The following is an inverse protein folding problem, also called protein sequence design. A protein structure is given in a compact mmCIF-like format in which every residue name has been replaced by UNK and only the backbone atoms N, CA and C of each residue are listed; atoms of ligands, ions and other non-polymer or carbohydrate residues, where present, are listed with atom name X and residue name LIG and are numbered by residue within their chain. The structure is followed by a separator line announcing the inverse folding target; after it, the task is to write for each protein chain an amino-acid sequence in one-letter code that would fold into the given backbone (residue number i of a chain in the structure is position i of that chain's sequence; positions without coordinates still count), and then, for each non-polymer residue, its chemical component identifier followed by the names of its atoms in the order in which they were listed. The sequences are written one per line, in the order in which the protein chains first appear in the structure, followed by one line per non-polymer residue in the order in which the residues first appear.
data_IF_201471043613
#
_entry.id   IF_201471043613
#
_cell.length_a   1.000
_cell.length_b   1.000
_cell.length_c   1.000
_cell.angle_alpha   90.00
_cell.angle_beta   90.00
_cell.angle_gamma   90.00
#
_symmetry.space_group_name_H-M   'P 1'
#
loop_
_entity.id
_entity.type
_entity.pdbx_description
1 polymer ?
#
# COMPACT_ATOMS: atom_id res chain seq x y z
N UNK A 1 -9.29 21.94 17.96
CA UNK A 1 -10.48 21.27 17.47
C UNK A 1 -10.31 20.34 16.54
N UNK A 2 -11.00 19.80 16.76
CA UNK A 2 -10.83 18.07 15.75
C UNK A 2 -11.55 18.04 14.49
N UNK A 3 -11.00 18.57 13.37
CA UNK A 3 -11.61 18.48 12.27
C UNK A 3 -12.53 16.95 12.31
N UNK A 4 -13.80 17.20 11.53
CA UNK A 4 -14.77 16.05 11.31
C UNK A 4 -13.99 14.94 10.34
N UNK A 5 -13.56 14.33 10.41
CA UNK A 5 -13.04 12.74 9.18
C UNK A 5 -14.11 12.65 8.24
N UNK A 6 -13.54 12.34 7.14
CA UNK A 6 -14.30 12.22 5.77
C UNK A 6 -14.80 10.70 5.57
N UNK A 7 -15.48 10.02 4.90
CA UNK A 7 -15.54 8.91 4.58
C UNK A 7 -14.71 8.58 3.68
N UNK A 8 -13.58 7.55 3.91
CA UNK A 8 -13.06 7.24 2.70
C UNK A 8 -13.81 6.69 1.60
N UNK A 9 -13.22 7.43 0.53
CA UNK A 9 -13.61 7.17 -0.98
C UNK A 9 -12.57 6.48 -1.71
N UNK A 10 -13.14 6.22 -3.37
CA UNK A 10 -11.93 5.31 -4.19
C UNK A 10 -10.58 6.29 -4.44
N UNK A 11 -11.47 7.74 -4.75
CA UNK A 11 -10.53 8.65 -5.37
C UNK A 11 -9.45 9.22 -4.27
N UNK A 12 -10.21 9.04 -3.20
CA UNK A 12 -9.30 9.45 -1.78
C UNK A 12 -8.26 8.67 -1.68
N UNK A 13 -8.56 7.34 -1.78
CA UNK A 13 -7.80 5.89 -1.75
C UNK A 13 -6.25 6.31 -2.42
N UNK A 14 -6.71 6.31 -3.62
CA UNK A 14 -5.45 6.28 -5.02
C UNK A 14 -4.69 7.83 -4.57
N UNK A 15 -5.38 8.83 -4.22
CA UNK A 15 -4.76 10.37 -4.20
C UNK A 15 -3.96 9.74 -2.89
N UNK A 16 -4.28 9.31 -1.80
CA UNK A 16 -3.80 9.24 -0.56
C UNK A 16 -2.72 8.48 -0.56
N UNK A 17 -2.33 7.06 -1.23
CA UNK A 17 -1.70 6.22 -1.57
C UNK A 17 -0.21 6.93 -2.45
N UNK A 18 -0.77 7.81 -3.14
CA UNK A 18 0.37 8.77 -4.31
C UNK A 18 1.05 9.35 -2.78
N UNK A 19 0.39 9.92 -2.09
CA UNK A 19 0.92 10.84 -0.81
C UNK A 19 1.72 10.39 0.16
N UNK A 20 0.77 8.98 0.75
CA UNK A 20 1.57 8.51 1.50
C UNK A 20 3.33 7.96 0.86
N UNK A 21 3.47 7.53 -0.34
CA UNK A 21 4.83 7.05 -0.93
C UNK A 21 5.79 8.11 -0.93
N UNK A 22 5.17 9.53 -1.20
CA UNK A 22 6.26 10.44 -0.89
C UNK A 22 6.75 10.81 0.90
N UNK A 23 5.39 10.37 1.31
CA UNK A 23 6.17 11.17 2.54
C UNK A 23 6.69 9.94 3.15
N UNK A 24 6.64 9.00 2.91
CA UNK A 24 7.18 7.39 3.30
C UNK A 24 8.64 7.52 2.76
N UNK A 25 9.09 8.01 1.86
CA UNK A 25 10.27 8.04 1.39
C UNK A 25 11.17 8.79 1.62
N UNK A 26 10.55 10.18 2.02
CA UNK A 26 11.62 11.37 3.05
C UNK A 26 11.53 10.94 4.23
N UNK A 27 10.85 10.01 4.84
CA UNK A 27 11.45 9.37 6.31
C UNK A 27 11.89 8.82 6.48
N UNK A 28 12.95 8.34 7.91
CA UNK A 28 13.98 7.42 7.98
C UNK A 28 13.09 6.62 9.16
N UNK A 29 13.05 5.23 8.58
CA UNK A 29 12.04 3.93 9.07
C UNK A 29 13.24 3.18 10.31
N UNK A 30 13.09 3.92 11.25
CA UNK A 30 14.45 3.29 12.45
C UNK A 30 14.05 1.87 12.48
N UNK A 31 12.87 1.35 12.80
CA UNK A 31 12.14 0.32 13.14
C UNK A 31 12.82 -0.56 12.36
N UNK A 32 12.83 -0.43 10.97
CA UNK A 32 13.14 -1.21 9.65
C UNK A 32 14.92 -1.39 9.95
N UNK A 33 15.70 -0.73 10.64
CA UNK A 33 17.30 -0.72 9.93
C UNK A 33 17.22 -2.30 10.70
N UNK A 34 17.95 -3.26 9.73
CA UNK A 34 18.89 -4.57 9.48
C UNK A 34 17.57 -5.87 9.35
N UNK A 35 16.14 -5.21 9.14
CA UNK A 35 14.93 -6.07 9.52
C UNK A 35 15.11 -6.72 7.84
N UNK A 36 15.45 -7.89 7.62
CA UNK A 36 15.23 -8.49 6.21
C UNK A 36 14.20 -9.73 6.19
N UNK A 37 13.53 -10.08 6.81
CA UNK A 37 12.15 -10.06 7.02
C UNK A 37 10.70 -9.58 5.69
N UNK A 38 10.93 -9.77 4.59
CA UNK A 38 9.56 -9.38 3.70
C UNK A 38 8.79 -9.01 4.14
N UNK A 39 7.97 -10.63 4.85
CA UNK A 39 6.58 -10.25 5.38
C UNK A 39 6.77 -9.36 6.53
N UNK A 40 7.64 -9.08 7.42
CA UNK A 40 7.54 -8.05 8.53
C UNK A 40 7.94 -6.57 7.96
N UNK A 41 8.19 -6.17 6.68
CA UNK A 41 8.54 -5.13 5.99
C UNK A 41 7.47 -4.82 5.44
N UNK A 42 6.36 -5.54 4.97
CA UNK A 42 5.23 -5.15 4.55
C UNK A 42 4.05 -5.49 5.33
N UNK A 43 3.97 -5.79 6.21
CA UNK A 43 3.37 -5.27 7.92
C UNK A 43 3.48 -4.25 8.02
N UNK A 44 4.52 -3.66 8.22
CA UNK A 44 4.95 -2.19 8.82
C UNK A 44 4.79 -1.15 7.77
N UNK A 45 4.96 -1.65 6.89
CA UNK A 45 4.66 -0.73 5.39
C UNK A 45 2.69 -0.37 5.57
N UNK A 46 2.31 -1.02 5.53
CA UNK A 46 0.62 -1.41 5.47
C UNK A 46 -0.07 -0.79 6.58
N UNK A 47 0.60 -1.26 7.60
CA UNK A 47 0.57 -0.56 9.08
C UNK A 47 0.21 1.22 9.26
N UNK A 48 1.39 1.57 8.62
CA UNK A 48 1.90 2.86 8.76
C UNK A 48 0.75 3.53 7.44
N UNK A 49 0.62 2.95 6.34
CA UNK A 49 -0.69 3.18 5.39
C UNK A 49 -2.18 3.58 5.87
N UNK A 50 -2.33 2.62 6.27
CA UNK A 50 -3.70 2.61 7.60
C UNK A 50 -3.73 3.90 8.43
N UNK A 51 -2.32 3.89 8.94
CA UNK A 51 -2.40 5.43 10.26
C UNK A 51 -2.66 6.35 9.53
N UNK A 52 -1.66 6.84 8.27
CA UNK A 52 -1.96 7.89 7.64
C UNK A 52 -3.43 8.41 7.04
N UNK A 53 -3.86 6.98 6.26
CA UNK A 53 -5.42 7.11 6.36
C UNK A 53 -6.19 7.77 7.40
N UNK A 54 -5.74 7.29 8.46
CA UNK A 54 -6.77 7.61 9.93
C UNK A 54 -6.93 8.95 10.33
N UNK A 55 -5.77 9.43 9.75
CA UNK A 55 -5.32 10.91 10.00
C UNK A 55 -6.21 11.75 9.57
N UNK A 56 -7.30 11.22 8.17
CA UNK A 56 -8.10 12.63 7.64
C UNK A 56 -9.23 11.70 7.22
N UNK A 57 -9.54 10.11 7.77
CA UNK A 57 -10.85 9.94 6.78
C UNK A 57 -11.26 8.25 7.84
N UNK A 58 -12.51 8.16 7.76
CA UNK A 58 -13.32 7.02 8.24
C UNK A 58 -13.34 5.94 7.37
N UNK A 59 -12.88 4.86 8.03
CA UNK A 59 -13.55 3.38 7.05
C UNK A 59 -13.05 2.23 7.94
N UNK A 60 -14.10 0.87 8.15
CA UNK A 60 -13.62 0.11 8.79
C UNK A 60 -12.75 -0.54 8.14
N UNK A 61 -11.77 -1.63 9.17
CA UNK A 61 -10.77 -2.39 8.75
C UNK A 61 -11.21 -3.67 9.07
N UNK A 62 -10.75 -4.23 7.86
CA UNK A 62 -10.32 -5.88 7.99
C UNK A 62 -9.94 -6.89 8.71
N UNK A 63 -10.45 -8.02 9.20
CA UNK A 63 -9.62 -8.76 10.15
C UNK A 63 -8.78 -9.87 8.87
N UNK A 64 -7.35 -10.17 9.29
CA UNK A 64 -7.05 -11.32 8.56
C UNK A 64 -7.52 -12.12 8.17
N UNK A 65 -9.09 -13.05 8.97
CA UNK A 65 -9.78 -13.80 8.68
C UNK A 65 -10.09 -13.82 7.74
N UNK A 66 -11.04 -12.50 6.97
CA UNK A 66 -11.63 -11.98 5.72
C UNK A 66 -10.44 -11.66 5.04
N UNK A 67 -9.41 -11.35 4.78
CA UNK A 67 -8.45 -11.01 3.81
C UNK A 67 -8.83 -10.38 2.82
N UNK A 68 -9.24 -8.97 3.18
CA UNK A 68 -9.65 -7.63 2.75
C UNK A 68 -9.71 -6.79 3.66
N UNK A 69 -8.61 -5.73 3.14
CA UNK A 69 -7.88 -4.89 4.05
C UNK A 69 -8.95 -3.74 4.48
N UNK A 70 -9.83 -3.34 3.38
CA UNK A 70 -10.45 -2.05 3.54
C UNK A 70 -12.06 -2.58 2.82
N UNK A 71 -12.80 -3.27 4.15
CA UNK A 71 -14.24 -3.99 3.37
C UNK A 71 -15.19 -3.02 3.09
N UNK A 72 -14.75 -1.65 3.82
CA UNK A 72 -16.60 -1.15 3.03
C UNK A 72 -16.47 -1.21 2.08
N UNK A 73 -18.10 -1.27 1.60
CA UNK A 73 -18.46 -1.75 0.26
C UNK A 73 -17.97 -0.65 -0.94
N UNK A 74 -17.85 0.71 -0.43
CA UNK A 74 -17.79 1.86 -0.97
C UNK A 74 -16.30 1.84 -1.83
N UNK A 75 -15.33 1.15 -1.04
CA UNK A 75 -14.08 0.91 -1.35
C UNK A 75 -13.36 -0.40 -1.48
N UNK A 76 -13.96 -1.45 -0.76
CA UNK A 76 -13.56 -3.06 -0.88
C UNK A 76 -12.36 -2.82 -1.38
N UNK A 77 -11.45 -2.85 -0.86
CA UNK A 77 -10.12 -3.01 -1.67
C UNK A 77 -8.93 -3.70 -0.68
N UNK A 78 -8.30 -5.01 -1.09
CA UNK A 78 -7.31 -5.60 -0.22
C UNK A 78 -5.63 -4.63 -0.65
N UNK A 79 -5.60 -4.58 0.37
CA UNK A 79 -3.64 -3.81 0.59
C UNK A 79 -2.82 -4.77 0.31
N UNK A 80 -1.88 -4.39 -0.73
CA UNK A 80 -0.61 -5.63 -0.99
C UNK A 80 0.51 -4.71 -1.07
N UNK A 81 1.26 -5.29 -0.06
CA UNK A 81 3.05 -4.71 0.12
C UNK A 81 4.00 -5.11 -0.43
N UNK A 82 4.78 -5.18 -1.89
CA UNK A 82 5.77 -6.55 -2.15
C UNK A 82 7.11 -5.55 -1.92
N UNK A 83 8.38 -6.25 -2.13
CA UNK A 83 9.84 -6.06 -2.44
C UNK A 83 9.84 -6.01 -4.03
N UNK A 84 10.28 -5.07 -4.78
CA UNK A 84 10.52 -5.00 -6.06
C UNK A 84 11.76 -6.06 -6.47
N UNK A 85 12.73 -5.87 -5.55
CA UNK A 85 14.23 -7.47 -5.27
C UNK A 85 13.36 -8.30 -4.85
N UNK A 86 12.55 -9.18 -4.27
CA UNK A 86 11.96 -10.31 -3.80
C UNK A 86 10.58 -9.89 -3.81
N UNK A 87 9.54 -9.94 -4.73
CA UNK A 87 8.20 -10.21 -4.70
C UNK A 87 7.46 -11.21 -4.61
N UNK A 88 6.21 -10.83 -3.19
CA UNK A 88 5.95 -11.99 -3.09
C UNK A 88 5.15 -12.76 -3.92
N UNK A 89 5.37 -14.64 -3.16
CA UNK A 89 4.68 -14.78 -4.20
C UNK A 89 2.72 -14.48 -4.58
N UNK A 90 2.22 -14.25 -3.26
CA UNK A 90 0.80 -13.95 -3.60
C UNK A 90 0.73 -12.12 -4.24
N UNK A 91 2.14 -11.73 -4.63
CA UNK A 91 1.70 -10.49 -5.36
C UNK A 91 1.53 -10.89 -7.00
N UNK A 92 0.04 -9.93 -7.29
CA UNK A 92 -0.57 -10.65 -8.75
C UNK A 92 0.17 -9.63 -9.71
N UNK A 93 1.14 -8.83 -9.67
CA UNK A 93 1.72 -8.36 -10.84
C UNK A 93 2.61 -9.00 -11.79
N UNK A 94 2.99 -10.05 -11.30
CA UNK A 94 3.35 -11.50 -12.07
C UNK A 94 2.94 -11.68 -13.39
N UNK A 95 1.46 -12.05 -12.67
CA UNK A 95 0.33 -12.83 -13.08
C UNK A 95 -1.31 -12.20 -13.23
N UNK A 96 -1.01 -10.62 -13.16
CA UNK A 96 -1.76 -10.11 -13.19
C UNK A 96 -3.53 -10.23 -13.33
N UNK A 97 -3.86 -10.73 -14.95
CA UNK A 97 -4.78 -10.75 -15.62
C UNK A 97 -5.45 -12.36 -15.27
N UNK A 98 -4.92 -13.34 -14.27
CA UNK A 98 -5.14 -14.32 -13.79
C UNK A 98 -5.50 -13.73 -12.23
N UNK A 99 -4.80 -13.45 -11.78
CA UNK A 99 -5.34 -13.53 -10.25
C UNK A 99 -6.39 -11.73 -9.79
N UNK A 100 -6.19 -11.07 -10.89
CA UNK A 100 -6.84 -10.27 -10.47
C UNK A 100 -8.78 -10.50 -11.04
N UNK A 101 -9.01 -11.05 -12.28
CA UNK A 101 -10.11 -11.32 -12.71
C UNK A 101 -11.10 -11.96 -11.80
N UNK A 102 -11.93 -11.82 -10.98
CA UNK A 102 -13.07 -12.58 -10.75
C UNK A 102 -12.76 -12.13 -8.93
N UNK A 103 -11.65 -11.91 -8.43
CA UNK A 103 -11.45 -11.29 -7.06
C UNK A 103 -12.72 -10.67 -6.23
N UNK A 104 -13.89 -10.06 -7.54
CA UNK A 104 -14.66 -9.34 -6.29
C UNK A 104 -14.24 -8.33 -5.85
N UNK A 105 -13.22 -7.84 -5.45
CA UNK A 105 -12.64 -6.95 -4.85
C UNK A 105 -11.55 -5.83 -5.36
N UNK A 106 -11.26 -4.95 -5.21
CA UNK A 106 -10.56 -3.82 -5.88
C UNK A 106 -8.71 -4.07 -5.16
N UNK A 107 -8.02 -3.98 -5.82
CA UNK A 107 -6.40 -4.46 -5.64
C UNK A 107 -5.49 -3.16 -5.79
N UNK A 108 -5.08 -2.80 -4.20
CA UNK A 108 -3.67 -2.08 -4.05
C UNK A 108 -2.75 -2.29 -3.67
N UNK A 109 -1.81 -2.05 -4.55
CA UNK A 109 -0.37 -2.83 -4.90
C UNK A 109 0.56 -1.91 -4.28
N UNK A 110 1.36 -1.86 -3.85
CA UNK A 110 2.61 -0.72 -3.37
C UNK A 110 4.14 -1.69 -3.42
N UNK A 111 4.79 -1.23 -4.32
CA UNK A 111 6.23 -2.08 -4.64
C UNK A 111 7.28 -1.20 -4.42
N UNK A 112 8.18 -1.43 -3.11
CA UNK A 112 9.24 -0.81 -2.34
C UNK A 112 10.47 -1.51 -2.82
N UNK A 113 11.78 -0.35 -2.18
CA UNK A 113 12.88 -0.72 -2.22
C UNK A 113 13.40 -0.32 -0.65
N UNK A 114 14.04 -1.45 -0.44
CA UNK A 114 14.34 -0.88 1.11
C UNK A 114 15.62 -1.00 1.00
N UNK A 115 16.72 0.47 1.53
CA UNK A 115 17.67 0.82 1.49
C UNK A 115 17.70 0.96 2.66
N UNK A 116 19.07 -0.16 3.30
CA UNK A 116 19.59 0.27 4.95
C UNK A 116 21.43 0.86 4.95
N UNK A 117 21.18 2.00 5.57
CA UNK A 117 22.61 2.11 6.04
C UNK A 117 22.70 1.92 7.69
N UNK A 118 23.82 1.92 8.04
CA UNK A 118 23.89 1.38 9.53
C UNK A 118 23.43 2.13 10.76
N UNK A 119 22.41 3.12 10.03
CA UNK A 119 21.93 4.30 10.98
C UNK A 119 20.61 4.61 10.55
N UNK A 120 20.54 4.47 8.85
CA UNK A 120 18.85 4.78 8.48
C UNK A 120 18.51 3.58 8.16
N UNK A 121 17.32 3.83 7.95
CA UNK A 121 16.36 3.09 6.25
C UNK A 121 15.57 3.45 5.86
N UNK A 122 15.86 3.92 4.50
CA UNK A 122 14.78 4.36 3.27
C UNK A 122 14.12 3.61 2.69
N UNK A 123 12.87 3.54 2.23
CA UNK A 123 12.13 2.78 1.47
C UNK A 123 12.12 3.84 0.54
N UNK A 124 12.17 3.51 -0.96
CA UNK A 124 11.60 4.13 -2.09
C UNK A 124 10.41 3.31 -2.92
N UNK A 125 9.21 3.73 -3.20
CA UNK A 125 7.99 3.50 -3.57
C UNK A 125 8.76 3.47 -5.36
N UNK A 126 8.41 2.23 -6.24
CA UNK A 126 8.78 2.50 -7.70
C UNK A 126 7.76 2.42 -8.34
N UNK A 127 6.29 1.89 -7.48
CA UNK A 127 4.97 1.16 -8.49
C UNK A 127 4.06 1.45 -7.30
N UNK A 128 2.91 2.15 -7.99
CA UNK A 128 1.73 1.79 -7.39
C UNK A 128 0.75 1.38 -8.07
N UNK A 129 -0.01 -0.31 -8.18
CA UNK A 129 -1.00 -0.32 -8.59
C UNK A 129 -2.55 -0.38 -7.90
N UNK A 130 -3.41 -0.06 -9.11
CA UNK A 130 -4.06 0.08 -8.18
C UNK A 130 -5.54 -0.20 -9.74
N UNK A 131 -6.13 -2.06 -9.04
CA UNK A 131 -7.06 -2.40 -10.05
C UNK A 131 -8.72 -2.39 -9.73
N UNK A 132 -9.64 -1.57 -10.75
CA UNK A 132 -10.82 -1.56 -9.84
C UNK A 132 -11.32 -3.04 -10.76
N UNK A 133 -12.58 -3.17 -10.64
CA UNK A 133 -13.91 -4.52 -10.81
C UNK A 133 -13.81 -4.38 -12.18
N UNK A 134 -13.73 -2.77 -12.51
CA UNK A 134 -14.27 -2.59 -14.05
C UNK A 134 -12.68 -3.29 -15.17
N UNK A 135 -12.02 -3.68 -14.34
CA UNK A 135 -10.80 -4.00 -15.15
C UNK A 135 -9.59 -3.03 -15.40
N UNK A 136 -9.92 -2.07 -15.31
CA UNK A 136 -8.75 -0.90 -15.21
C UNK A 136 -7.74 -0.86 -14.70
N UNK A 137 -6.32 -1.44 -15.20
CA UNK A 137 -5.41 -1.28 -14.26
C UNK A 137 -4.72 -0.20 -14.32
N UNK A 138 -4.79 1.01 -13.05
CA UNK A 138 -3.78 2.29 -12.95
C UNK A 138 -3.11 2.14 -12.63
N UNK A 139 -2.25 2.07 -13.36
CA UNK A 139 -0.39 1.92 -12.48
C UNK A 139 0.42 3.65 -12.58
N UNK A 140 0.82 4.13 -11.79
CA UNK A 140 1.48 5.03 -10.91
C UNK A 140 2.81 4.80 -10.71
N UNK A 141 3.68 5.27 -11.45
CA UNK A 141 5.47 5.27 -11.02
C UNK A 141 5.70 6.22 -10.37
N UNK A 142 6.36 6.81 -9.24
CA UNK A 142 6.84 7.23 -8.48
C UNK A 142 8.56 7.45 -8.90
N UNK A 143 8.46 8.06 -9.69
CA UNK A 143 10.45 8.81 -10.03
C UNK A 143 10.57 9.58 -9.13
N UNK A 144 11.50 8.76 -8.51
CA UNK A 144 12.84 9.24 -7.30
C UNK A 144 13.95 9.98 -8.44
N UNK A 145 13.67 11.37 -8.69
CA UNK A 145 14.91 12.12 -9.50
C UNK A 145 16.25 12.06 -8.27
N UNK A 146 17.17 11.48 -8.53
CA UNK A 146 18.25 11.12 -8.26
C UNK A 146 18.80 12.38 -7.92
#
# INVERSE_FOLDING_TARGET
MKYAKKKLAIEDLISEAKNFCEVAAEKNHTDLIGVTDGKAVGTYIEHEFKNFLKLKYTFSEGNSAKGIDLPDENILTDIKVTSITQPQSSCPFKNARQKIFGLGYNLLVLVYEKIDTPDKCKLNFFKLYFRGENANCRFYSHKKTA
#
